data_IF_350912137304
#
_entry.id   IF_350912137304
#
_cell.length_a   1.000
_cell.length_b   1.000
_cell.length_c   1.000
_cell.angle_alpha   90.00
_cell.angle_beta   90.00
_cell.angle_gamma   90.00
#
_symmetry.space_group_name_H-M   'P 1'
#
loop_
_entity.id
_entity.type
_entity.pdbx_description
1 polymer ?
#
# COMPACT_ATOMS: atom_id res chain seq x y z
N UNK A 1 28.84 -31.06 38.97
CA UNK A 1 29.42 -30.11 39.16
C UNK A 1 28.05 -28.79 38.93
N UNK A 2 27.47 -28.17 39.43
CA UNK A 2 26.26 -26.79 39.40
C UNK A 2 26.47 -26.05 39.02
N UNK A 3 26.24 -25.43 38.39
CA UNK A 3 26.30 -23.70 37.79
C UNK A 3 25.72 -22.94 38.82
N UNK A 4 27.14 -21.87 39.00
CA UNK A 4 26.58 -21.02 39.93
C UNK A 4 25.40 -20.02 39.49
N UNK A 5 25.09 -18.86 40.59
CA UNK A 5 23.92 -18.46 40.48
C UNK A 5 24.04 -17.49 39.56
N UNK A 6 25.14 -16.57 39.45
CA UNK A 6 25.87 -15.93 38.67
C UNK A 6 25.96 -16.46 37.17
N UNK A 7 26.07 -17.23 36.59
CA UNK A 7 26.10 -17.70 35.20
C UNK A 7 24.95 -18.82 34.59
N UNK A 8 24.40 -18.62 35.49
CA UNK A 8 22.78 -18.61 34.93
C UNK A 8 22.07 -17.49 35.00
N UNK A 9 22.79 -16.29 36.08
CA UNK A 9 21.84 -15.18 35.39
C UNK A 9 22.31 -14.66 33.73
N UNK A 10 23.48 -14.52 34.21
CA UNK A 10 24.41 -14.22 32.88
C UNK A 10 24.17 -14.67 31.33
N UNK A 11 23.60 -15.83 31.38
CA UNK A 11 22.87 -16.87 30.51
C UNK A 11 21.43 -16.55 30.03
N UNK A 12 20.94 -16.24 31.31
CA UNK A 12 19.62 -15.72 30.76
C UNK A 12 19.33 -14.36 30.44
N UNK A 13 20.27 -13.42 31.24
CA UNK A 13 20.66 -11.77 30.23
C UNK A 13 21.02 -12.06 28.96
N UNK A 14 21.80 -12.71 28.44
CA UNK A 14 22.37 -12.59 27.21
C UNK A 14 21.49 -13.24 26.08
N UNK A 15 20.55 -14.36 26.49
CA UNK A 15 19.05 -15.16 25.69
C UNK A 15 17.88 -13.97 25.77
N UNK A 16 18.14 -12.70 26.18
CA UNK A 16 17.07 -12.12 26.06
C UNK A 16 17.52 -10.71 25.79
N UNK A 17 19.30 -10.34 25.79
CA UNK A 17 19.50 -9.14 25.01
C UNK A 17 19.20 -9.31 23.59
N UNK A 18 20.06 -10.32 22.94
CA UNK A 18 20.70 -10.39 21.92
C UNK A 18 19.51 -10.63 21.18
N UNK A 19 18.36 -11.58 20.81
CA UNK A 19 17.09 -11.74 20.39
C UNK A 19 16.39 -11.01 20.44
N UNK A 20 16.08 -9.98 22.06
CA UNK A 20 15.07 -9.56 22.70
C UNK A 20 15.48 -8.41 21.58
N UNK A 21 16.43 -7.71 22.20
CA UNK A 21 16.96 -6.43 20.89
C UNK A 21 16.25 -6.24 19.27
N UNK A 22 16.35 -7.79 19.16
CA UNK A 22 16.40 -7.69 17.51
C UNK A 22 14.60 -7.59 17.48
N UNK A 23 13.89 -8.66 17.89
CA UNK A 23 12.49 -8.78 18.25
C UNK A 23 11.94 -7.22 18.23
N UNK A 24 12.22 -6.51 19.40
CA UNK A 24 11.91 -5.02 19.66
C UNK A 24 11.77 -4.24 18.70
N UNK A 25 13.48 -4.54 17.63
CA UNK A 25 13.75 -3.16 16.51
C UNK A 25 12.82 -3.72 15.50
N UNK A 26 12.56 -5.22 15.60
CA UNK A 26 11.16 -5.67 14.15
C UNK A 26 9.98 -5.24 14.31
N UNK A 27 9.93 -5.86 15.37
CA UNK A 27 8.02 -4.92 16.07
C UNK A 27 8.14 -3.87 16.02
N UNK A 28 8.85 -2.83 16.29
CA UNK A 28 9.04 -1.40 16.05
C UNK A 28 8.63 -0.85 14.91
N UNK A 29 9.73 -1.91 14.29
CA UNK A 29 9.81 -1.55 12.87
C UNK A 29 8.22 -1.76 11.57
N UNK A 30 7.97 -2.63 12.12
CA UNK A 30 6.81 -3.60 10.97
C UNK A 30 5.38 -2.35 11.80
N UNK A 31 5.21 -2.07 12.95
CA UNK A 31 4.51 -1.09 13.59
C UNK A 31 4.79 0.39 12.88
N UNK A 32 5.82 0.84 12.50
CA UNK A 32 6.23 2.19 12.09
C UNK A 32 5.54 1.69 10.55
N UNK A 33 6.14 1.02 9.53
CA UNK A 33 5.47 0.51 8.25
C UNK A 33 3.84 0.42 8.27
N UNK A 34 3.29 0.10 9.41
CA UNK A 34 1.87 0.05 9.21
C UNK A 34 0.88 1.45 9.71
N UNK A 35 2.07 2.28 10.33
CA UNK A 35 1.49 3.54 10.89
C UNK A 35 1.96 4.20 10.01
N UNK A 36 2.87 4.28 9.04
CA UNK A 36 2.76 5.41 7.48
C UNK A 36 2.43 4.52 6.39
N UNK A 37 1.37 3.69 6.43
CA UNK A 37 0.67 3.04 5.38
C UNK A 37 -0.70 3.52 5.84
N UNK A 38 -0.92 3.56 7.03
CA UNK A 38 -2.35 4.27 7.53
C UNK A 38 -2.40 5.60 7.46
N UNK A 39 -1.72 6.36 7.41
CA UNK A 39 -1.42 7.72 7.12
C UNK A 39 -1.20 8.04 5.84
N UNK A 40 -0.58 6.96 4.52
CA UNK A 40 -0.85 7.38 3.68
C UNK A 40 -2.34 6.83 2.91
N UNK A 41 -3.05 6.17 3.82
CA UNK A 41 -4.16 5.45 3.19
C UNK A 41 -5.52 6.93 3.79
N UNK A 42 -4.97 7.72 4.49
CA UNK A 42 -5.89 8.78 5.29
C UNK A 42 -5.49 9.96 5.01
N UNK A 43 -4.38 10.47 4.13
CA UNK A 43 -3.82 11.36 3.58
C UNK A 43 -4.22 11.60 2.30
N UNK A 44 -5.41 10.88 1.96
CA UNK A 44 -6.68 10.91 0.63
C UNK A 44 -5.31 10.40 -0.44
N UNK A 45 -6.45 9.20 -1.28
CA UNK A 45 -6.90 8.73 -2.36
C UNK A 45 -5.58 9.44 -3.66
N UNK A 46 -4.32 9.12 -3.17
CA UNK A 46 -3.66 10.08 -4.16
C UNK A 46 -4.34 9.37 -5.79
N UNK A 47 -4.51 10.49 -6.53
CA UNK A 47 -4.61 9.59 -7.81
C UNK A 47 -3.82 9.36 -8.53
N UNK A 48 -3.11 8.19 -8.88
CA UNK A 48 -2.17 7.53 -8.99
C UNK A 48 -1.94 7.28 -10.56
N UNK A 49 -2.28 7.93 -11.36
CA UNK A 49 -2.67 7.61 -12.83
C UNK A 49 -3.10 8.67 -13.73
N UNK A 50 -1.72 9.12 -14.22
CA UNK A 50 -2.00 10.40 -15.74
C UNK A 50 -3.25 10.50 -16.47
N UNK A 51 -3.57 11.29 -16.96
CA UNK A 51 -5.22 11.16 -18.23
C UNK A 51 -4.04 9.95 -19.02
N UNK A 52 -3.05 10.04 -19.60
CA UNK A 52 -2.60 9.09 -20.29
C UNK A 52 -2.48 7.58 -19.78
N UNK A 53 -2.01 7.76 -18.32
CA UNK A 53 -1.92 6.07 -17.93
C UNK A 53 -3.68 5.64 -17.77
N UNK A 54 -4.48 6.41 -17.25
CA UNK A 54 -5.80 5.47 -16.86
C UNK A 54 -6.23 5.04 -18.41
N UNK A 55 -5.72 5.42 -19.68
CA UNK A 55 -6.41 5.70 -20.45
C UNK A 55 -5.68 4.63 -21.51
N UNK A 56 -4.69 4.41 -21.01
CA UNK A 56 -3.60 2.79 -21.49
C UNK A 56 -4.35 1.65 -20.96
N UNK A 57 -4.77 1.80 -19.42
CA UNK A 57 -4.82 1.34 -18.74
C UNK A 57 -6.26 0.32 -19.32
N UNK A 58 -7.01 1.13 -19.56
CA UNK A 58 -8.16 1.03 -20.14
C UNK A 58 -8.33 0.19 -21.34
N UNK A 59 -7.51 0.81 -22.25
CA UNK A 59 -7.63 0.03 -23.50
C UNK A 59 -6.79 -1.25 -23.39
N UNK A 60 -5.72 -1.36 -22.39
CA UNK A 60 -5.35 -2.66 -22.13
C UNK A 60 -6.70 -3.51 -21.49
N UNK A 61 -7.19 -3.56 -20.41
CA UNK A 61 -8.72 -3.95 -20.46
C UNK A 61 -9.36 -4.54 -21.08
N UNK A 62 -9.93 -3.99 -22.01
CA UNK A 62 -10.63 -3.87 -22.66
C UNK A 62 -9.51 -4.67 -24.19
N UNK A 63 -8.51 -4.95 -24.72
CA UNK A 63 -7.72 -5.92 -25.24
C UNK A 63 -7.33 -7.27 -24.89
N UNK A 64 -7.42 -7.39 -23.27
CA UNK A 64 -6.98 -8.48 -22.53
C UNK A 64 -8.39 -8.61 -21.44
N UNK A 65 -9.34 -9.14 -22.10
CA UNK A 65 -10.66 -9.87 -21.29
C UNK A 65 -10.77 -10.87 -20.37
N UNK A 66 -9.90 -11.79 -20.93
CA UNK A 66 -9.48 -13.35 -20.13
C UNK A 66 -7.99 -13.35 -19.60
N UNK A 67 -7.63 -11.88 -19.46
CA UNK A 67 -5.99 -12.41 -18.70
C UNK A 67 -6.12 -12.15 -17.05
N UNK A 68 -5.08 -13.21 -16.67
CA UNK A 68 -5.79 -13.21 -15.39
C UNK A 68 -5.45 -12.30 -14.01
N UNK A 69 -4.67 -11.25 -14.79
CA UNK A 69 -4.71 -9.87 -13.87
C UNK A 69 -5.88 -8.98 -14.39
N UNK A 70 -6.81 -9.14 -15.14
CA UNK A 70 -7.72 -8.16 -16.27
C UNK A 70 -9.12 -7.21 -15.06
N UNK A 71 -9.09 -8.82 -13.79
CA UNK A 71 -9.97 -8.49 -12.92
C UNK A 71 -9.52 -7.10 -11.90
N UNK A 72 -8.44 -7.66 -11.56
CA UNK A 72 -7.13 -6.06 -10.45
C UNK A 72 -7.15 -5.08 -11.06
N UNK A 73 -6.86 -4.95 -12.81
CA UNK A 73 -6.63 -4.22 -13.49
C UNK A 73 -7.72 -2.67 -13.50
N UNK A 74 -8.94 -4.05 -13.51
CA UNK A 74 -10.34 -2.80 -13.37
C UNK A 74 -10.87 -2.38 -12.03
N UNK A 75 -10.30 -3.03 -11.30
CA UNK A 75 -10.30 -2.80 -9.66
C UNK A 75 -9.41 -1.01 -9.59
N UNK A 76 -8.53 -1.79 -10.34
CA UNK A 76 -7.22 -0.42 -9.90
C UNK A 76 -8.02 0.29 -10.80
N UNK A 77 -8.68 0.89 -12.34
CA UNK A 77 -9.38 1.62 -12.86
C UNK A 77 -10.46 2.24 -12.10
N UNK A 78 -11.39 1.34 -11.93
CA UNK A 78 -12.12 2.18 -11.39
C UNK A 78 -12.30 3.02 -9.64
N UNK A 79 -11.14 2.34 -8.93
CA UNK A 79 -10.27 2.71 -7.95
C UNK A 79 -10.20 4.28 -8.15
N UNK A 80 -9.19 4.59 -9.16
CA UNK A 80 -8.73 5.80 -9.27
C UNK A 80 -9.83 6.97 -10.21
N UNK A 81 -11.00 6.53 -10.91
CA UNK A 81 -12.38 7.14 -11.40
C UNK A 81 -12.86 7.27 -10.08
N UNK A 82 -13.53 6.96 -9.10
CA UNK A 82 -13.67 7.28 -7.50
C UNK A 82 -12.98 8.09 -7.23
N UNK A 83 -11.61 8.04 -7.02
CA UNK A 83 -10.80 8.88 -6.17
C UNK A 83 -10.70 10.01 -7.28
N UNK A 84 -10.59 10.62 -8.09
CA UNK A 84 -10.62 11.41 -9.41
C UNK A 84 -11.77 12.45 -9.64
N UNK A 85 -12.95 11.63 -8.82
CA UNK A 85 -14.40 12.22 -8.70
C UNK A 85 -14.50 12.86 -7.66
N UNK A 86 -13.62 12.68 -6.02
CA UNK A 86 -14.01 13.09 -4.98
C UNK A 86 -13.21 13.66 -4.35
N UNK A 87 -11.91 14.15 -4.81
CA UNK A 87 -10.78 14.96 -4.84
C UNK A 87 -10.79 16.36 -5.72
N UNK A 88 -10.49 17.58 -4.77
CA UNK A 88 -10.66 18.74 -5.00
C UNK A 88 -9.86 19.52 -6.18
N UNK A 89 -8.48 18.45 -6.10
CA UNK A 89 -7.06 18.62 -7.01
C UNK A 89 -6.49 17.70 -6.91
N UNK A 90 -6.86 17.52 -8.20
CA UNK A 90 -5.48 15.87 -8.76
C UNK A 90 -4.34 16.63 -8.89
N UNK A 91 -3.38 15.36 -8.77
CA UNK A 91 -2.27 15.63 -8.19
C UNK A 91 -1.48 15.50 -10.35
N UNK A 92 -1.73 15.31 -11.11
CA UNK A 92 -1.59 15.23 -11.94
C UNK A 92 -2.17 16.45 -13.36
N UNK A 93 -1.82 16.90 -13.87
CA UNK A 93 -2.99 17.90 -15.09
C UNK A 93 -4.34 17.01 -15.87
N UNK A 94 -5.15 17.40 -15.27
CA UNK A 94 -6.84 16.45 -15.42
C UNK A 94 -7.60 18.16 -15.24
N UNK A 95 -8.25 17.90 -16.84
CA UNK A 95 -8.83 18.65 -16.81
C UNK A 95 -10.56 18.20 -16.64
N UNK A 96 -11.52 19.29 -15.88
CA UNK A 96 -13.33 18.54 -15.17
C UNK A 96 -13.40 18.12 -16.30
N UNK A 97 -13.44 18.28 -17.44
CA UNK A 97 -14.31 17.61 -18.37
C UNK A 97 -13.99 16.25 -18.87
N UNK A 98 -12.46 16.18 -18.63
CA UNK A 98 -11.74 14.85 -18.56
C UNK A 98 -12.20 14.04 -17.60
N UNK A 99 -12.16 14.27 -16.51
CA UNK A 99 -12.70 13.56 -14.86
C UNK A 99 -14.31 13.29 -15.02
N UNK A 100 -14.81 14.04 -15.41
CA UNK A 100 -16.46 14.00 -15.30
C UNK A 100 -16.68 12.86 -16.43
N UNK A 101 -15.77 12.77 -17.48
CA UNK A 101 -16.20 11.60 -19.01
C UNK A 101 -15.61 10.20 -18.29
N UNK A 102 -15.09 9.93 -17.27
CA UNK A 102 -14.13 8.68 -16.55
C UNK A 102 -15.78 8.00 -15.85
N UNK A 103 -15.46 6.96 -16.62
CA UNK A 103 -16.78 5.98 -16.26
C UNK A 103 -15.97 4.62 -15.58
N UNK A 104 -16.87 3.97 -14.38
CA UNK A 104 -16.57 2.93 -13.72
C UNK A 104 -17.01 1.60 -14.87
N UNK A 105 -15.99 0.60 -15.04
CA UNK A 105 -15.82 -0.08 -15.85
C UNK A 105 -16.69 -1.44 -15.17
N UNK A 106 -17.69 -2.28 -15.77
CA UNK A 106 -18.57 -3.20 -15.11
C UNK A 106 -17.68 -4.46 -14.60
N UNK A 107 -17.77 -4.93 -13.42
CA UNK A 107 -17.00 -5.88 -12.75
C UNK A 107 -17.25 -7.17 -13.31
#
# INVERSE_FOLDING_TARGET
>A
MALTAVAWLSMLVAIILLPGVATVVLVKSMRSEERKLELLQEQGSIDSYSPRALTELREWIQANPNDPYASIARERHNECVRTLKDIDEPYYEWSTEEIEQLEELQP
#
